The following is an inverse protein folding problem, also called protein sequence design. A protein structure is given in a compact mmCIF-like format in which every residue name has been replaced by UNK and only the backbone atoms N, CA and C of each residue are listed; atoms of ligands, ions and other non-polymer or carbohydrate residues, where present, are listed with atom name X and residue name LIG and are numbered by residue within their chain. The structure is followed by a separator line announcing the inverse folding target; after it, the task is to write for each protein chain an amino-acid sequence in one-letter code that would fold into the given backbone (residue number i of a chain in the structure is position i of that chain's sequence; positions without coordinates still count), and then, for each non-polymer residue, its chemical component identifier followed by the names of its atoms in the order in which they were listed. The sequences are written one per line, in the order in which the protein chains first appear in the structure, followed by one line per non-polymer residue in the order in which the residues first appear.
data_IF_456058366998
#
_entry.id   IF_456058366998
#
_cell.length_a   1.000
_cell.length_b   1.000
_cell.length_c   1.000
_cell.angle_alpha   90.00
_cell.angle_beta   90.00
_cell.angle_gamma   90.00
#
_symmetry.space_group_name_H-M   'P 1'
#
loop_
_entity.id
_entity.type
_entity.pdbx_description
1 polymer ?
#
# COMPACT_ATOMS: atom_id res chain seq x y z
N UNK A 1 18.44 56.35 -41.19
CA UNK A 1 18.06 55.61 -40.10
C UNK A 1 16.80 55.00 -39.40
N UNK A 2 16.68 53.86 -40.74
CA UNK A 2 15.58 53.03 -40.76
C UNK A 2 15.18 52.73 -39.57
N UNK A 3 13.72 52.24 -39.01
CA UNK A 3 13.88 51.90 -38.08
C UNK A 3 12.96 50.69 -38.58
N UNK A 4 13.50 49.77 -38.00
CA UNK A 4 13.16 48.21 -38.91
C UNK A 4 11.52 48.09 -38.36
N UNK A 5 10.68 47.50 -38.90
CA UNK A 5 9.24 47.08 -38.51
C UNK A 5 8.89 45.64 -38.02
N UNK A 6 9.98 44.97 -37.88
CA UNK A 6 9.58 43.65 -37.26
C UNK A 6 10.27 43.57 -35.72
N UNK A 7 10.03 44.82 -34.98
CA UNK A 7 9.58 44.46 -33.60
C UNK A 7 8.11 43.93 -33.10
N UNK A 8 7.43 43.39 -33.78
CA UNK A 8 6.63 42.23 -32.93
C UNK A 8 6.91 42.18 -31.34
N UNK A 9 6.56 43.27 -30.50
CA UNK A 9 5.93 42.67 -29.15
C UNK A 9 5.46 41.68 -28.91
N UNK A 10 5.95 40.81 -28.31
CA UNK A 10 4.87 39.19 -28.36
C UNK A 10 4.60 39.76 -27.06
N UNK A 11 3.11 40.67 -27.40
CA UNK A 11 2.29 41.06 -26.13
C UNK A 11 2.13 39.61 -25.50
N UNK A 12 2.38 38.96 -24.70
CA UNK A 12 1.91 37.34 -24.34
C UNK A 12 0.79 38.23 -23.27
N UNK A 13 0.21 38.33 -24.21
CA UNK A 13 -1.85 38.33 -23.11
C UNK A 13 -2.17 37.43 -22.84
N UNK A 14 -2.25 37.12 -21.14
CA UNK A 14 -2.11 36.49 -20.04
C UNK A 14 -3.80 36.73 -20.19
N UNK A 15 -4.75 35.80 -20.98
CA UNK A 15 -5.56 36.10 -20.93
C UNK A 15 -6.24 34.38 -20.78
N UNK A 16 -6.36 34.70 -19.36
CA UNK A 16 -7.80 34.27 -18.01
C UNK A 16 -7.30 34.44 -17.12
N UNK A 17 -7.73 35.73 -16.33
CA UNK A 17 -7.66 36.11 -15.51
C UNK A 17 -9.44 35.77 -14.80
N UNK A 18 -9.35 34.13 -14.70
CA UNK A 18 -10.34 33.68 -13.98
C UNK A 18 -9.85 33.10 -12.72
N UNK A 19 -10.33 33.96 -11.95
CA UNK A 19 -10.25 33.38 -10.94
C UNK A 19 -10.17 32.07 -10.25
N UNK A 20 -9.01 31.58 -9.92
CA UNK A 20 -8.88 29.91 -9.95
C UNK A 20 -9.45 29.92 -8.21
N UNK A 21 -10.31 29.05 -8.37
CA UNK A 21 -10.83 28.66 -6.91
C UNK A 21 -9.94 28.25 -6.20
N UNK A 22 -9.79 28.46 -4.64
CA UNK A 22 -9.16 27.71 -3.77
C UNK A 22 -9.15 25.92 -3.65
N UNK A 23 -10.21 26.14 -4.01
CA UNK A 23 -10.47 24.48 -3.94
C UNK A 23 -9.96 24.04 -5.24
N UNK A 24 -9.99 23.77 -6.07
CA UNK A 24 -9.00 23.37 -7.52
C UNK A 24 -8.08 23.37 -7.29
N UNK A 25 -7.33 24.16 -6.12
CA UNK A 25 -5.21 24.42 -6.31
C UNK A 25 -5.41 23.43 -5.06
N UNK A 26 -6.28 23.68 -4.02
CA UNK A 26 -6.43 22.59 -2.79
C UNK A 26 -6.50 21.19 -3.27
N UNK A 27 -7.26 20.71 -4.21
CA UNK A 27 -7.82 19.61 -5.13
C UNK A 27 -6.21 18.88 -5.90
N UNK A 28 -5.51 20.16 -6.66
CA UNK A 28 -4.09 19.33 -7.22
C UNK A 28 -2.81 19.44 -6.35
N UNK A 29 -3.26 20.25 -5.40
CA UNK A 29 -1.99 20.24 -3.95
C UNK A 29 -2.10 18.82 -3.30
N UNK A 30 -3.50 18.30 -2.94
CA UNK A 30 -3.25 17.08 -2.16
C UNK A 30 -3.39 15.86 -3.33
N UNK A 31 -3.99 16.11 -4.45
CA UNK A 31 -3.36 15.22 -5.26
C UNK A 31 -1.71 14.91 -5.72
N UNK A 32 -0.77 15.78 -5.73
CA UNK A 32 0.66 15.92 -6.02
C UNK A 32 1.28 15.09 -4.56
N UNK A 33 0.52 15.88 -2.96
CA UNK A 33 0.84 15.11 -2.20
C UNK A 33 0.74 13.96 -1.91
N UNK A 34 -0.49 13.43 -2.02
CA UNK A 34 -0.53 11.98 -1.96
C UNK A 34 0.70 10.98 -3.01
N UNK A 35 0.51 11.47 -4.44
CA UNK A 35 1.71 11.25 -5.28
C UNK A 35 3.12 11.21 -4.83
N UNK A 36 3.81 11.99 -4.14
CA UNK A 36 5.02 12.40 -3.27
C UNK A 36 5.10 11.11 -2.24
N UNK A 37 3.66 11.15 -1.44
CA UNK A 37 3.99 10.42 -0.05
C UNK A 37 4.00 8.98 -0.62
N UNK A 38 3.21 8.23 -1.75
CA UNK A 38 3.55 7.15 -2.28
C UNK A 38 4.72 6.59 -3.12
N UNK A 39 5.79 7.69 -3.07
CA UNK A 39 6.87 7.29 -3.74
C UNK A 39 7.66 7.06 -3.03
N UNK A 40 7.91 8.22 -1.86
CA UNK A 40 8.65 8.34 -0.63
C UNK A 40 8.07 7.01 0.06
N UNK A 41 6.96 6.33 0.14
CA UNK A 41 6.68 5.40 1.21
C UNK A 41 7.10 3.91 0.37
N UNK A 42 6.92 4.22 -0.78
CA UNK A 42 7.91 2.84 -1.30
C UNK A 42 9.29 2.87 -1.57
N UNK A 43 9.87 3.99 -1.68
CA UNK A 43 10.89 4.31 -1.32
C UNK A 43 11.85 3.80 0.21
N UNK A 44 10.91 4.40 1.31
CA UNK A 44 11.77 4.17 2.62
C UNK A 44 11.04 2.36 2.49
N UNK A 45 9.87 1.75 2.55
CA UNK A 45 9.81 0.21 2.47
C UNK A 45 10.81 -0.37 2.15
N UNK A 46 11.19 -0.06 0.59
CA UNK A 46 12.81 -0.68 0.16
C UNK A 46 13.66 -0.13 0.79
N UNK A 47 13.98 0.96 1.88
CA UNK A 47 15.19 1.10 2.50
C UNK A 47 15.01 0.27 4.00
N UNK A 48 14.33 -0.25 4.50
CA UNK A 48 13.86 -0.60 5.53
C UNK A 48 14.54 0.42 6.51
N UNK A 49 13.21 1.84 6.31
CA UNK A 49 13.04 3.10 6.92
C UNK A 49 11.35 3.09 7.93
N UNK A 50 11.85 2.55 8.52
CA UNK A 50 10.66 2.00 9.66
C UNK A 50 9.95 3.71 9.76
N UNK A 51 11.02 4.48 10.82
CA UNK A 51 10.19 5.58 11.23
C UNK A 51 9.74 6.75 10.36
N UNK A 52 10.91 6.72 9.00
CA UNK A 52 10.26 7.99 8.07
C UNK A 52 9.15 7.04 7.31
N UNK A 53 9.30 5.77 7.25
CA UNK A 53 7.72 5.17 6.88
C UNK A 53 6.47 5.35 7.70
N UNK A 54 6.83 5.65 8.60
CA UNK A 54 5.62 5.44 9.63
C UNK A 54 5.15 6.59 9.81
N UNK A 55 5.86 7.97 9.91
CA UNK A 55 5.43 9.58 9.46
C UNK A 55 5.13 9.90 8.54
N UNK A 56 5.57 9.21 7.23
CA UNK A 56 5.03 9.33 5.87
C UNK A 56 3.28 8.66 5.51
N UNK A 57 3.25 7.46 6.32
CA UNK A 57 1.85 6.90 5.85
C UNK A 57 1.28 7.48 6.55
N UNK A 58 1.59 8.01 8.13
CA UNK A 58 0.24 8.39 8.98
C UNK A 58 -0.13 10.13 8.42
N UNK A 59 0.87 10.92 7.47
CA UNK A 59 0.27 12.29 7.08
C UNK A 59 -0.06 11.71 5.74
N UNK A 60 0.24 10.42 4.83
CA UNK A 60 -0.86 9.84 3.47
C UNK A 60 -2.37 9.99 4.30
N UNK A 61 -2.57 8.98 4.98
CA UNK A 61 -4.04 8.94 5.61
C UNK A 61 -4.78 9.65 6.26
N UNK A 62 -3.80 11.15 6.89
CA UNK A 62 -4.46 12.04 6.96
C UNK A 62 -5.04 12.77 5.75
N UNK A 63 -4.41 12.75 4.96
CA UNK A 63 -4.71 13.67 3.19
C UNK A 63 -6.29 12.98 2.61
N UNK A 64 -5.46 11.28 2.75
CA UNK A 64 -7.00 10.53 2.20
C UNK A 64 -8.07 10.89 2.87
N UNK A 65 -8.08 11.10 4.04
CA UNK A 65 -9.01 11.16 5.14
C UNK A 65 -9.67 12.21 5.14
N UNK A 66 -9.21 13.47 4.67
CA UNK A 66 -9.40 14.72 3.97
C UNK A 66 -10.12 15.26 3.16
N UNK A 67 -9.98 14.02 2.07
CA UNK A 67 -10.27 13.92 0.27
C UNK A 67 -11.50 13.16 0.14
N UNK A 68 -13.06 13.86 0.20
CA UNK A 68 -14.15 12.95 -0.12
C UNK A 68 -14.18 12.15 -1.23
N UNK A 69 -13.59 12.42 -2.47
CA UNK A 69 -13.69 12.23 -3.58
C UNK A 69 -12.45 11.18 -4.50
N UNK A 70 -11.68 10.42 -3.86
CA UNK A 70 -10.79 9.68 -4.24
C UNK A 70 -10.78 9.24 -5.60
N UNK A 71 -10.43 9.61 -6.66
CA UNK A 71 -9.83 8.44 -7.71
C UNK A 71 -9.87 7.55 -7.37
N UNK A 72 -9.64 6.68 -8.93
CA UNK A 72 -9.45 5.40 -8.38
C UNK A 72 -7.83 5.10 -8.64
N UNK A 73 -6.94 5.77 -9.26
CA UNK A 73 -5.52 5.68 -8.83
C UNK A 73 -5.14 6.06 -7.21
N UNK A 74 -5.74 6.68 -6.48
CA UNK A 74 -5.86 7.52 -4.89
C UNK A 74 -6.25 6.07 -4.74
N UNK A 75 -7.25 5.63 -4.77
CA UNK A 75 -7.81 4.55 -4.13
C UNK A 75 -6.33 3.22 -4.50
N UNK A 76 -6.14 3.30 -5.30
CA UNK A 76 -5.37 1.99 -5.20
C UNK A 76 -3.60 2.63 -4.88
N UNK A 77 -3.36 3.45 -4.75
CA UNK A 77 -2.53 4.27 -4.13
C UNK A 77 -2.72 3.90 -2.70
N UNK A 78 -3.70 3.84 -2.18
CA UNK A 78 -4.30 3.91 -0.66
C UNK A 78 -3.71 2.38 -0.28
N UNK A 79 -4.45 1.81 -0.96
CA UNK A 79 -4.76 0.12 -0.62
C UNK A 79 -2.98 -0.60 -0.91
N UNK A 80 -2.05 -0.11 -1.56
CA UNK A 80 -0.72 -0.29 -1.84
C UNK A 80 0.12 0.01 -0.80
N UNK A 81 0.12 0.88 -0.25
CA UNK A 81 0.39 2.04 1.19
C UNK A 81 -0.10 0.92 1.99
N UNK A 82 -1.32 0.85 2.31
CA UNK A 82 -1.73 0.07 3.23
C UNK A 82 -1.24 -1.35 3.54
N UNK A 83 -0.91 -2.12 2.23
CA UNK A 83 -0.39 -3.48 2.41
C UNK A 83 0.97 -3.52 2.79
N UNK A 84 2.04 -2.25 2.42
CA UNK A 84 2.91 -2.03 2.64
C UNK A 84 3.47 -2.08 4.08
N UNK A 85 2.25 -0.95 4.86
CA UNK A 85 2.31 -0.98 5.70
C UNK A 85 1.99 -1.90 6.96
N UNK A 86 1.19 -3.25 6.47
CA UNK A 86 1.53 -4.39 7.45
C UNK A 86 2.65 -5.36 7.34
N UNK A 87 3.02 -4.88 6.20
CA UNK A 87 4.52 -5.80 6.31
C UNK A 87 5.51 -5.27 6.71
N UNK A 88 5.64 -4.16 7.17
CA UNK A 88 6.56 -3.02 7.74
C UNK A 88 6.42 -3.49 9.38
N UNK A 89 5.56 -3.82 9.63
CA UNK A 89 4.44 -3.99 10.94
C UNK A 89 5.20 -5.56 11.45
N UNK A 90 5.37 -6.53 9.98
CA UNK A 90 4.89 -7.83 9.93
C UNK A 90 5.24 -8.36 11.33
N UNK A 91 6.69 -7.81 12.32
CA UNK A 91 7.38 -8.72 13.28
C UNK A 91 6.57 -7.88 14.58
N UNK A 92 5.90 -6.74 14.64
CA UNK A 92 5.19 -6.31 15.84
C UNK A 92 3.87 -7.16 16.20
N UNK A 93 3.93 -8.26 16.70
CA UNK A 93 2.87 -8.84 17.17
C UNK A 93 1.86 -8.15 18.08
N UNK A 94 2.24 -6.57 18.45
CA UNK A 94 1.08 -6.34 19.38
C UNK A 94 0.43 -5.18 18.98
N UNK A 95 0.84 -4.85 17.38
CA UNK A 95 0.02 -4.46 16.17
C UNK A 95 -0.99 -4.74 15.50
N UNK A 96 -2.23 -4.06 15.90
CA UNK A 96 -3.59 -4.48 15.03
C UNK A 96 -3.55 -3.30 13.90
N UNK A 97 -4.05 -3.79 12.89
CA UNK A 97 -4.59 -3.07 11.70
C UNK A 97 -6.43 -3.46 11.10
N UNK A 98 -6.82 -4.43 11.94
CA UNK A 98 -7.98 -4.64 11.71
C UNK A 98 -8.94 -4.76 13.18
N UNK A 99 -10.13 -4.26 12.98
CA UNK A 99 -11.14 -4.77 14.32
C UNK A 99 -11.18 -5.89 14.75
N UNK A 100 -10.25 -6.87 14.35
CA UNK A 100 -10.37 -7.77 14.83
C UNK A 100 -8.54 -8.06 15.53
N UNK A 101 -8.49 -7.69 16.37
CA UNK A 101 -7.55 -7.43 17.20
C UNK A 101 -6.20 -8.98 17.28
N UNK A 102 -7.00 -10.34 17.09
CA UNK A 102 -6.65 -11.56 17.09
C UNK A 102 -5.95 -11.35 15.63
N UNK A 103 -5.93 -10.64 14.26
CA UNK A 103 -4.96 -10.68 13.59
C UNK A 103 -4.33 -9.91 13.60
N UNK A 104 -2.97 -10.54 13.65
CA UNK A 104 -1.42 -9.93 13.55
C UNK A 104 -1.16 -9.18 12.27
N UNK A 105 -0.34 -8.09 12.06
CA UNK A 105 -0.42 -7.22 10.70
C UNK A 105 -0.15 -8.35 9.31
N UNK A 106 0.53 -9.42 9.19
CA UNK A 106 0.91 -10.58 8.19
C UNK A 106 -0.11 -11.15 7.88
N UNK A 107 -1.46 -11.41 9.01
CA UNK A 107 -2.92 -12.27 8.70
C UNK A 107 -3.63 -10.92 8.06
N UNK A 108 -3.41 -9.73 8.49
CA UNK A 108 -4.18 -8.73 8.00
C UNK A 108 -3.90 -8.51 6.73
N UNK A 109 -2.44 -8.45 5.81
CA UNK A 109 -1.63 -8.51 4.83
C UNK A 109 -2.19 -9.47 4.23
N UNK A 110 -2.72 -10.44 4.26
CA UNK A 110 -3.51 -11.41 3.22
C UNK A 110 -4.45 -11.56 3.00
N UNK A 111 -5.51 -10.76 3.79
CA UNK A 111 -6.80 -10.44 3.51
C UNK A 111 -6.74 -9.21 2.42
N UNK A 112 -5.80 -8.12 3.01
CA UNK A 112 -5.52 -7.07 1.86
C UNK A 112 -4.82 -7.56 -0.14
N UNK A 113 -4.21 -8.29 0.15
CA UNK A 113 -3.59 -9.12 -1.19
C UNK A 113 -4.52 -9.30 -1.78
N UNK A 114 -5.31 -10.41 -1.11
CA UNK A 114 -6.12 -11.11 -1.51
C UNK A 114 -7.70 -9.72 -2.61
N UNK A 115 -7.54 -8.81 -1.87
CA UNK A 115 -8.09 -7.62 -2.94
C UNK A 115 -7.64 -6.93 -3.82
N UNK A 116 -6.43 -7.54 -4.13
CA UNK A 116 -5.48 -6.71 -5.65
C UNK A 116 -5.14 -8.28 -6.26
N UNK A 117 -6.18 -9.70 -6.40
CA UNK A 117 -6.15 -10.30 -7.43
C UNK A 117 -6.23 -9.57 -8.87
N UNK A 118 -7.56 -8.83 -9.15
CA UNK A 118 -7.49 -8.26 -10.74
C UNK A 118 -6.61 -7.08 -10.57
N UNK A 119 -5.63 -6.87 -9.79
CA UNK A 119 -4.77 -5.41 -10.15
C UNK A 119 -3.80 -5.60 -10.30
N UNK A 120 -2.87 -6.85 -9.77
CA UNK A 120 -1.84 -7.36 -10.28
C UNK A 120 -2.00 -8.28 -11.74
N UNK A 121 -1.23 -7.80 -12.31
CA UNK A 121 -1.07 -8.47 -14.01
C UNK A 121 -0.95 -9.70 -14.26
N UNK A 122 0.46 -10.05 -12.83
CA UNK A 122 1.59 -11.00 -13.03
C UNK A 122 0.94 -11.98 -11.93
N UNK A 123 0.13 -12.96 -12.13
CA UNK A 123 -0.53 -14.19 -11.41
C UNK A 123 0.43 -15.02 -10.21
N UNK A 124 1.93 -15.05 -11.32
CA UNK A 124 2.99 -16.09 -10.86
C UNK A 124 3.70 -15.02 -9.67
N UNK A 125 3.88 -13.78 -9.84
CA UNK A 125 4.37 -12.83 -8.63
C UNK A 125 3.15 -12.66 -7.67
N UNK A 126 1.55 -12.83 -8.05
CA UNK A 126 0.38 -12.75 -6.85
C UNK A 126 0.48 -13.85 -5.94
N UNK A 127 0.74 -14.94 -6.49
CA UNK A 127 0.36 -16.55 -5.91
C UNK A 127 1.62 -16.56 -4.84
N UNK A 128 2.83 -16.50 -5.79
CA UNK A 128 4.45 -16.07 -4.87
C UNK A 128 4.15 -15.50 -3.69
N UNK A 129 3.60 -14.06 -3.59
CA UNK A 129 3.43 -13.34 -2.80
C UNK A 129 2.73 -13.90 -1.49
N UNK A 130 1.00 -13.83 -2.00
CA UNK A 130 0.41 -15.00 -1.25
C UNK A 130 0.70 -16.05 -0.63
N UNK A 131 1.54 -17.04 -0.96
CA UNK A 131 2.62 -18.15 -0.83
C UNK A 131 3.44 -17.63 0.94
N UNK A 132 4.26 -16.77 0.36
CA UNK A 132 5.51 -15.68 1.43
C UNK A 132 4.34 -15.62 2.14
N UNK A 133 3.20 -15.06 2.36
CA UNK A 133 2.31 -13.62 3.73
C UNK A 133 2.27 -15.69 4.21
N UNK A 134 1.66 -16.17 4.15
CA UNK A 134 0.97 -17.25 4.28
C UNK A 134 2.30 -18.24 5.36
N UNK A 135 3.50 -18.43 4.62
CA UNK A 135 4.47 -18.62 5.33
C UNK A 135 5.13 -17.84 6.64
N UNK A 136 4.94 -16.67 6.47
CA UNK A 136 5.48 -15.64 7.69
C UNK A 136 5.08 -15.27 8.38
N UNK A 137 3.60 -15.73 8.24
CA UNK A 137 2.08 -15.35 9.29
C UNK A 137 2.15 -15.97 10.41
N UNK A 138 2.74 -17.64 10.45
CA UNK A 138 3.16 -18.21 10.90
C UNK A 138 4.41 -18.71 11.62
N UNK A 139 5.47 -18.10 10.86
CA UNK A 139 6.89 -18.33 10.72
C UNK A 139 6.90 -17.20 11.66
N UNK A 140 6.75 -15.83 11.93
CA UNK A 140 6.90 -15.10 12.85
C UNK A 140 6.09 -15.33 14.17
N UNK A 141 5.60 -15.45 14.16
CA UNK A 141 4.81 -16.02 15.73
C UNK A 141 5.83 -16.85 16.22
N UNK A 142 6.50 -18.24 15.30
CA UNK A 142 7.09 -18.90 16.09
C UNK A 142 8.65 -18.28 16.32
N UNK A 143 9.41 -17.48 15.60
CA UNK A 143 10.12 -16.87 16.12
C UNK A 143 10.21 -16.40 17.11
N UNK A 144 9.36 -15.55 17.72
CA UNK A 144 9.12 -14.29 18.86
C UNK A 144 8.15 -15.66 20.01
N UNK A 145 7.92 -16.91 19.71
CA UNK A 145 8.13 -17.80 20.78
C UNK A 145 6.44 -18.08 20.78
N UNK A 146 5.54 -17.17 20.56
CA UNK A 146 4.17 -17.44 20.49
C UNK A 146 3.45 -18.14 19.91
N UNK A 147 3.24 -19.57 20.48
CA UNK A 147 3.20 -20.60 19.54
C UNK A 147 1.91 -20.79 19.52
N UNK A 148 0.92 -19.68 20.56
CA UNK A 148 -0.26 -19.50 20.36
C UNK A 148 -0.87 -18.55 19.45
N UNK A 149 -0.35 -17.89 19.36
CA UNK A 149 -0.58 -16.92 18.25
C UNK A 149 -0.20 -17.54 16.27
N UNK A 150 1.04 -18.64 16.23
CA UNK A 150 1.10 -19.29 15.70
C UNK A 150 -0.11 -20.49 15.14
N UNK A 151 -0.55 -20.75 15.80
CA UNK A 151 -1.67 -22.25 15.74
C UNK A 151 -2.90 -21.19 15.26
N UNK A 152 -3.29 -20.08 16.08
CA UNK A 152 -4.57 -19.44 15.78
C UNK A 152 -4.34 -19.07 14.01
N UNK A 153 -3.12 -18.63 13.79
CA UNK A 153 -2.66 -18.14 12.56
C UNK A 153 -2.68 -18.95 11.48
N UNK A 154 -1.97 -20.41 11.95
CA UNK A 154 -2.80 -21.68 10.81
C UNK A 154 -3.96 -21.86 10.73
N UNK A 155 -4.29 -21.82 11.82
CA UNK A 155 -5.89 -22.48 11.65
C UNK A 155 -6.51 -21.10 11.00
N UNK A 156 -6.69 -19.88 11.31
CA UNK A 156 -6.90 -18.78 10.53
C UNK A 156 -6.78 -19.07 8.81
N UNK A 157 -5.55 -19.32 8.47
CA UNK A 157 -4.66 -19.55 7.42
C UNK A 157 -6.10 -20.98 6.29
N UNK A 158 -6.29 -22.10 7.30
CA UNK A 158 -6.87 -22.78 6.59
C UNK A 158 -8.34 -22.71 6.47
N UNK A 159 -9.11 -21.94 7.44
CA UNK A 159 -10.27 -21.70 7.45
C UNK A 159 -10.71 -20.39 5.99
N UNK A 160 -10.02 -19.24 5.79
CA UNK A 160 -9.94 -18.21 4.98
C UNK A 160 -9.44 -17.99 4.10
N UNK A 161 -7.87 -18.79 3.92
CA UNK A 161 -7.72 -19.20 2.72
C UNK A 161 -7.86 -20.60 2.29
N UNK A 162 -8.32 -20.66 0.59
CA UNK A 162 -7.80 -21.93 0.07
C UNK A 162 -6.86 -22.83 0.00
N UNK A 163 -6.27 -23.08 1.34
CA UNK A 163 -4.56 -23.32 1.65
C UNK A 163 -4.46 -24.55 0.53
N UNK A 164 -3.98 -24.47 -0.76
CA UNK A 164 -3.58 -25.82 -1.79
C UNK A 164 -3.06 -27.14 -0.40
N UNK A 165 -4.16 -28.07 -0.45
CA UNK A 165 -4.03 -28.85 0.58
C UNK A 165 -2.53 -30.04 -0.14
N UNK A 166 -1.48 -29.76 0.88
CA UNK A 166 -0.01 -30.63 -0.06
C UNK A 166 -0.82 -31.78 -0.06
N UNK A 167 -0.91 -32.47 -0.99
CA UNK A 167 -1.22 -34.11 -1.23
C UNK A 167 -0.09 -34.73 -0.50
N UNK A 168 -0.41 -35.19 0.38
CA UNK A 168 0.48 -35.88 1.23
C UNK A 168 0.29 -37.53 0.66
N UNK A 169 0.99 -37.60 -1.04
CA UNK A 169 1.17 -38.84 -1.77
C UNK A 169 2.54 -38.63 -2.28
N UNK A 170 3.72 -38.88 -1.27
CA UNK A 170 5.06 -39.38 -1.30
C UNK A 170 5.95 -39.76 -0.43
N UNK A 171 4.99 -40.28 0.53
CA UNK A 171 6.10 -41.08 1.93
C UNK A 171 5.35 -42.27 1.75
N UNK A 172 4.95 -43.10 0.86
CA UNK A 172 4.42 -44.57 1.04
C UNK A 172 4.99 -45.36 0.06
N UNK A 173 6.13 -45.00 -0.69
CA UNK A 173 6.74 -45.52 -1.60
C UNK A 173 8.86 -45.14 -1.39
N UNK A 174 9.13 -45.41 -0.78
CA UNK A 174 10.59 -45.89 -0.43
C UNK A 174 10.89 -46.51 1.02
#
# INVERSE_FOLDING_TARGET
MEADPNNRTLIITSTTDGNVCFSDVTTVAKRWMIDFSFVSLCQFFKEGKFEEFNQTISTLETIIDGTPHLNTEQRQKRQICGFLARIMHGKHLDVSFDRDERLSPLMSAVGVWASQEETVADDTLFQHIANLLYVQSVAVCLEKGNCVLASSALKWLEEECEIPQVSNASAAHI
#
